data_IF_447985281594
#
_entry.id   IF_447985281594
#
_cell.length_a   1.000
_cell.length_b   1.000
_cell.length_c   1.000
_cell.angle_alpha   90.00
_cell.angle_beta   90.00
_cell.angle_gamma   90.00
#
_symmetry.space_group_name_H-M   'P 1'
#
loop_
_entity.id
_entity.type
_entity.pdbx_description
1 polymer ?
#
# COMPACT_ATOMS: atom_id res chain seq x y z
N UNK A 1 14.64 18.15 -25.25
CA UNK A 1 15.74 18.08 -24.13
C UNK A 1 15.64 17.89 -22.95
N UNK A 2 15.23 17.04 -22.23
CA UNK A 2 14.52 16.85 -21.39
C UNK A 2 15.48 17.61 -19.99
N UNK A 3 15.87 18.00 -19.05
CA UNK A 3 16.59 17.87 -17.85
C UNK A 3 15.98 16.72 -17.06
N UNK A 4 17.53 15.84 -17.45
CA UNK A 4 17.88 14.80 -16.74
C UNK A 4 17.46 15.37 -15.12
N UNK A 5 17.03 14.82 -14.00
CA UNK A 5 16.86 15.08 -12.63
C UNK A 5 17.90 14.91 -12.23
N UNK A 6 19.40 15.40 -11.75
CA UNK A 6 20.36 14.90 -11.01
C UNK A 6 20.15 14.19 -9.58
N UNK A 7 19.04 14.09 -9.08
CA UNK A 7 18.75 13.65 -8.09
C UNK A 7 18.74 12.57 -7.60
N UNK A 8 18.44 11.51 -8.76
CA UNK A 8 18.58 10.30 -9.33
C UNK A 8 20.17 9.34 -9.72
N UNK A 9 20.82 9.99 -9.32
CA UNK A 9 21.94 9.43 -9.51
C UNK A 9 22.09 7.74 -9.02
N UNK A 10 21.86 7.59 -7.76
CA UNK A 10 21.80 6.23 -7.19
C UNK A 10 20.85 5.55 -7.42
N UNK A 11 19.78 5.59 -8.81
CA UNK A 11 19.33 4.63 -9.38
C UNK A 11 19.62 3.84 -10.38
N UNK A 12 21.03 4.24 -10.58
CA UNK A 12 22.00 3.74 -12.14
C UNK A 12 22.06 2.06 -11.61
N UNK A 13 21.89 1.76 -10.16
CA UNK A 13 22.12 0.71 -9.44
C UNK A 13 21.04 -0.23 -9.65
N UNK A 14 19.73 0.47 -9.34
CA UNK A 14 18.47 0.11 -8.85
C UNK A 14 18.06 -0.62 -10.24
N UNK A 15 17.24 -1.69 -10.54
CA UNK A 15 16.49 -2.18 -11.35
C UNK A 15 15.00 -1.38 -11.23
N UNK A 16 14.81 -0.40 -12.33
CA UNK A 16 13.47 0.54 -11.69
C UNK A 16 12.15 -0.29 -12.17
N UNK A 17 12.38 -1.18 -13.31
CA UNK A 17 11.00 -2.18 -13.86
C UNK A 17 10.46 -2.74 -12.18
N UNK A 18 11.28 -3.48 -12.27
CA UNK A 18 11.43 -4.60 -10.58
C UNK A 18 10.63 -3.69 -9.62
N UNK A 19 11.64 -2.31 -9.25
CA UNK A 19 11.75 -1.97 -7.79
C UNK A 19 9.96 -1.24 -8.23
N UNK A 20 9.53 -0.50 -9.72
CA UNK A 20 8.21 -0.08 -9.80
C UNK A 20 7.04 -1.25 -9.01
N UNK A 21 7.25 -2.34 -9.77
CA UNK A 21 6.42 -3.80 -9.71
C UNK A 21 6.35 -3.93 -8.68
N UNK A 22 7.44 -4.24 -7.31
CA UNK A 22 7.56 -4.22 -5.76
C UNK A 22 6.46 -3.15 -5.36
N UNK A 23 6.81 -1.75 -5.80
CA UNK A 23 5.40 -0.79 -4.79
C UNK A 23 4.21 -1.09 -5.77
N UNK A 24 3.82 -1.28 -6.39
CA UNK A 24 2.58 -1.68 -7.19
C UNK A 24 2.06 -3.08 -6.55
N UNK A 25 2.60 -4.28 -6.38
CA UNK A 25 2.64 -5.29 -5.43
C UNK A 25 2.36 -4.91 -4.16
N UNK A 26 3.51 -3.88 -2.98
CA UNK A 26 2.98 -3.92 -2.39
C UNK A 26 1.12 -2.67 -1.73
N UNK A 27 1.21 -2.13 -2.68
CA UNK A 27 0.21 -1.20 -2.38
C UNK A 27 -1.26 -2.05 -2.82
N UNK A 28 -1.23 -3.05 -3.83
CA UNK A 28 -1.97 -3.76 -3.79
C UNK A 28 -2.67 -4.62 -2.92
N UNK A 29 -1.45 -5.08 -2.28
CA UNK A 29 -1.49 -5.71 -1.16
C UNK A 29 -2.11 -5.27 -0.04
N UNK A 30 -1.37 -3.75 -0.04
CA UNK A 30 -2.35 -3.17 1.46
C UNK A 30 -4.21 -2.91 0.85
N UNK A 31 -4.36 -2.49 -0.67
CA UNK A 31 -5.97 -2.24 -0.84
C UNK A 31 -6.90 -3.65 -0.50
N UNK A 32 -6.10 -4.89 -0.82
CA UNK A 32 -6.93 -6.38 -0.37
C UNK A 32 -7.24 -6.10 0.94
N UNK A 33 -6.05 -5.94 1.80
CA UNK A 33 -6.13 -5.47 3.48
C UNK A 33 -7.10 -4.78 3.55
N UNK A 34 -7.29 -3.70 2.99
CA UNK A 34 -8.60 -2.93 3.30
C UNK A 34 -10.13 -2.97 3.26
N UNK A 35 -10.45 -3.90 2.16
CA UNK A 35 -11.11 -5.03 2.11
C UNK A 35 -11.42 -6.40 3.63
N UNK A 36 -10.65 -6.66 3.85
CA UNK A 36 -10.66 -7.35 4.94
C UNK A 36 -10.61 -6.37 6.40
N UNK A 37 -10.86 -4.63 6.71
CA UNK A 37 -10.61 -4.32 7.70
C UNK A 37 -12.44 -4.10 8.03
N UNK A 38 -13.11 -4.48 9.09
CA UNK A 38 -14.72 -4.77 9.36
C UNK A 38 -15.16 -3.14 9.40
N UNK A 39 -16.39 -3.14 9.00
CA UNK A 39 -17.01 -1.72 8.82
C UNK A 39 -16.81 -1.04 10.45
N UNK A 40 -17.23 -1.34 11.60
CA UNK A 40 -17.03 -0.92 12.60
C UNK A 40 -15.72 0.22 12.87
N UNK A 41 -14.97 -0.50 12.49
CA UNK A 41 -13.14 0.55 12.42
C UNK A 41 -13.30 1.59 11.21
N UNK A 42 -14.28 1.33 9.77
CA UNK A 42 -14.35 2.89 9.27
C UNK A 42 -15.66 3.53 10.02
N UNK A 43 -15.62 5.19 9.73
CA UNK A 43 -16.72 6.01 10.41
C UNK A 43 -17.74 5.63 10.09
N UNK A 44 -18.60 4.66 10.50
CA UNK A 44 -20.25 4.21 9.86
C UNK A 44 -20.75 5.35 10.82
N UNK A 45 -22.17 6.04 10.14
CA UNK A 45 -23.24 7.08 10.84
C UNK A 45 -24.32 6.58 11.62
N UNK A 46 -24.61 4.96 11.43
CA UNK A 46 -25.70 4.45 11.76
C UNK A 46 -25.08 3.45 13.13
N UNK A 47 -25.69 3.08 14.14
CA UNK A 47 -25.61 2.14 15.33
C UNK A 47 -26.55 1.06 15.09
N UNK A 48 -25.87 -0.27 15.19
CA UNK A 48 -26.72 -1.49 14.96
C UNK A 48 -27.00 -2.15 16.08
N UNK A 49 -28.00 -2.41 16.54
CA UNK A 49 -28.12 -2.68 17.74
C UNK A 49 -29.31 -4.69 18.01
N UNK A 50 -27.98 -5.32 18.99
CA UNK A 50 -28.57 -6.74 19.36
C UNK A 50 -28.91 -7.21 20.09
N UNK A 51 -30.26 -7.66 20.62
CA UNK A 51 -30.82 -8.21 21.59
C UNK A 51 -31.15 -9.74 22.11
N UNK A 52 -30.55 -10.11 21.06
CA UNK A 52 -30.52 -12.10 21.69
C UNK A 52 -29.08 -12.22 22.14
N UNK A 53 -29.78 -13.05 23.43
CA UNK A 53 -28.79 -13.88 24.61
C UNK A 53 -28.06 -14.88 23.81
N UNK A 54 -26.37 -15.03 23.65
CA UNK A 54 -25.85 -16.15 22.67
C UNK A 54 -26.21 -17.47 23.89
N UNK A 55 -26.57 -18.74 23.02
CA UNK A 55 -26.90 -20.07 24.40
C UNK A 55 -25.48 -20.66 23.95
N UNK A 56 -24.71 -20.82 24.66
CA UNK A 56 -23.59 -21.56 25.04
C UNK A 56 -23.80 -22.97 24.60
N UNK A 57 -23.36 -24.03 23.88
CA UNK A 57 -22.86 -25.36 24.10
C UNK A 57 -21.67 -25.30 23.96
N UNK A 58 -20.98 -26.02 25.18
CA UNK A 58 -19.92 -26.28 25.60
C UNK A 58 -19.33 -28.53 24.54
N UNK A 59 -19.05 -27.70 23.41
CA UNK A 59 -18.20 -28.77 22.80
C UNK A 59 -16.67 -28.17 21.84
N UNK A 60 -15.78 -28.62 23.04
CA UNK A 60 -14.43 -28.22 23.01
C UNK A 60 -13.51 -28.27 21.96
N UNK A 61 -13.00 -27.50 21.31
CA UNK A 61 -12.28 -26.32 21.49
C UNK A 61 -10.70 -26.02 20.72
N UNK A 62 -10.39 -27.51 20.21
CA UNK A 62 -8.96 -27.42 19.61
C UNK A 62 -9.06 -26.53 18.24
N UNK A 63 -9.77 -27.07 17.62
CA UNK A 63 -10.27 -26.41 16.16
C UNK A 63 -10.51 -24.84 16.05
N UNK A 64 -11.64 -24.54 17.22
CA UNK A 64 -12.42 -22.83 17.34
C UNK A 64 -10.83 -22.10 17.74
N UNK A 65 -10.32 -22.65 19.10
CA UNK A 65 -8.94 -21.95 19.52
C UNK A 65 -7.96 -21.95 18.22
N UNK A 66 -7.26 -22.65 17.35
CA UNK A 66 -6.51 -23.18 16.62
C UNK A 66 -7.00 -21.83 15.82
N UNK A 67 -8.07 -21.68 14.85
CA UNK A 67 -9.12 -20.72 14.25
C UNK A 67 -8.79 -19.27 15.11
N UNK A 68 -9.08 -19.55 16.17
CA UNK A 68 -9.13 -18.06 16.72
C UNK A 68 -7.75 -17.73 16.75
N UNK A 69 -6.74 -18.14 17.11
CA UNK A 69 -5.37 -17.67 17.36
C UNK A 69 -4.66 -17.34 15.53
N UNK A 70 -4.95 -17.92 14.66
CA UNK A 70 -4.94 -17.52 13.57
C UNK A 70 -5.08 -16.47 12.86
N UNK A 71 -6.65 -16.15 12.91
CA UNK A 71 -7.02 -14.85 12.96
C UNK A 71 -6.70 -13.97 13.58
N UNK A 72 -6.32 -14.30 14.79
CA UNK A 72 -5.82 -12.99 15.54
C UNK A 72 -4.30 -12.56 14.82
N UNK A 73 -4.23 -13.63 14.44
CA UNK A 73 -2.36 -13.67 13.89
C UNK A 73 -2.28 -13.08 12.62
N UNK A 74 -3.46 -13.24 11.80
CA UNK A 74 -3.57 -12.54 10.71
C UNK A 74 -4.00 -11.46 11.07
N UNK A 75 -4.83 -10.74 11.68
CA UNK A 75 -5.29 -9.46 11.75
C UNK A 75 -4.08 -8.12 12.43
N UNK A 76 -3.33 -9.05 12.95
CA UNK A 76 -2.29 -8.38 13.60
C UNK A 76 -1.01 -7.94 12.29
N UNK A 77 -0.70 -8.80 11.79
CA UNK A 77 0.00 -8.87 10.38
C UNK A 77 -0.92 -7.70 9.76
N UNK A 78 -1.62 -7.96 9.36
CA UNK A 78 -2.40 -6.79 8.01
C UNK A 78 -2.07 -6.00 9.30
N UNK A 79 -3.05 -5.30 10.20
CA UNK A 79 -2.56 -4.02 10.62
C UNK A 79 -1.25 -3.39 11.13
N UNK A 80 -0.53 -4.31 11.36
CA UNK A 80 1.56 -3.61 11.34
C UNK A 80 1.89 -3.67 9.84
N UNK A 81 1.25 -3.93 8.70
CA UNK A 81 1.51 -4.07 7.47
C UNK A 81 1.02 -2.72 7.02
N UNK A 82 -0.62 -2.41 7.27
CA UNK A 82 -0.99 -1.38 6.62
C UNK A 82 -0.66 -0.19 7.73
N UNK A 83 -0.17 -0.32 8.63
CA UNK A 83 0.12 0.82 9.20
C UNK A 83 1.89 1.47 8.56
N UNK A 84 2.59 0.42 8.05
CA UNK A 84 3.86 0.33 8.04
C UNK A 84 3.81 1.36 6.75
N UNK A 85 2.86 0.65 5.53
CA UNK A 85 2.48 1.36 4.41
C UNK A 85 2.02 3.08 4.68
N UNK A 86 1.25 3.00 5.34
CA UNK A 86 0.42 4.86 5.97
C UNK A 86 1.73 5.54 6.34
N UNK A 87 2.87 5.34 7.16
CA UNK A 87 3.87 5.45 7.61
C UNK A 87 4.93 6.15 6.63
N UNK A 88 4.67 5.50 5.55
CA UNK A 88 5.90 5.53 4.41
C UNK A 88 5.27 6.65 3.20
N UNK A 89 3.88 6.47 3.34
CA UNK A 89 3.09 7.34 1.93
C UNK A 89 3.42 8.82 3.39
N UNK A 90 3.22 8.69 4.37
CA UNK A 90 3.34 9.94 5.35
C UNK A 90 4.32 10.85 5.00
N UNK A 91 5.83 9.95 4.92
CA UNK A 91 6.72 10.81 4.27
C UNK A 91 7.31 11.33 3.20
N UNK A 92 6.75 11.06 2.48
CA UNK A 92 6.43 11.76 1.41
C UNK A 92 5.35 13.59 1.31
N UNK A 93 6.23 14.01 0.22
CA UNK A 93 5.51 15.59 -0.16
C UNK A 93 4.19 15.30 -0.33
N UNK A 94 3.68 16.80 0.43
CA UNK A 94 2.01 17.17 0.08
C UNK A 94 1.82 16.20 -1.20
N UNK A 95 2.23 17.07 -2.39
CA UNK A 95 1.41 16.52 -3.69
C UNK A 95 1.55 15.13 -4.28
N UNK A 96 3.07 14.21 -4.09
CA UNK A 96 3.56 13.03 -3.90
C UNK A 96 2.52 12.65 -2.98
N UNK A 97 2.08 12.30 -1.96
CA UNK A 97 1.28 11.99 -0.96
C UNK A 97 -0.34 11.57 -1.35
N UNK A 98 -0.52 13.05 -2.06
CA UNK A 98 -2.17 13.21 -2.39
C UNK A 98 -2.49 12.25 -3.61
N UNK A 99 -1.06 11.96 -4.67
CA UNK A 99 -1.40 11.64 -5.39
C UNK A 99 -1.67 10.26 -5.18
N UNK A 100 -0.46 9.06 -4.10
CA UNK A 100 -0.68 8.12 -3.88
C UNK A 100 -1.52 7.42 -3.30
N UNK A 101 -2.54 8.37 -2.48
CA UNK A 101 -3.36 8.03 -1.81
C UNK A 101 -4.78 7.89 -2.79
N UNK A 102 -5.01 9.14 -3.70
CA UNK A 102 -6.17 9.06 -4.32
C UNK A 102 -6.17 7.74 -5.46
N UNK A 103 -4.80 7.71 -5.98
CA UNK A 103 -4.75 6.75 -7.06
C UNK A 103 -4.94 5.24 -6.72
N UNK A 104 -3.72 5.23 -5.31
CA UNK A 104 -3.36 3.78 -5.05
C UNK A 104 -4.08 2.76 -3.55
N UNK A 105 -4.46 4.04 -2.32
CA UNK A 105 -4.89 3.68 -1.22
C UNK A 105 -6.63 4.19 -1.64
N UNK A 106 -7.51 4.18 -2.55
CA UNK A 106 -8.29 3.81 -2.65
C UNK A 106 -9.26 2.61 -3.26
N UNK A 107 -10.15 2.51 -2.34
CA UNK A 107 -10.72 0.90 -2.91
C UNK A 107 -11.47 0.99 -4.12
N UNK A 108 -12.40 2.44 -4.71
CA UNK A 108 -12.83 2.51 -6.10
C UNK A 108 -11.82 2.50 -6.81
N UNK A 109 -10.52 1.66 -6.99
CA UNK A 109 -9.67 2.26 -8.29
C UNK A 109 -10.01 3.85 -9.65
N UNK A 110 -9.63 4.21 -8.92
CA UNK A 110 -10.13 5.36 -9.59
C UNK A 110 -8.54 5.25 -11.03
N UNK A 111 -9.59 5.74 -12.47
CA UNK A 111 -8.00 6.06 -13.31
C UNK A 111 -7.28 7.03 -13.33
N UNK A 112 -6.44 6.87 -13.50
CA UNK A 112 -5.17 8.02 -13.84
C UNK A 112 -6.04 9.35 -14.07
N UNK A 113 -7.01 9.40 -15.26
CA UNK A 113 -7.30 10.39 -16.04
C UNK A 113 -7.82 11.12 -14.60
N UNK A 114 -9.30 10.64 -13.72
CA UNK A 114 -9.92 11.36 -12.81
C UNK A 114 -9.01 12.01 -11.78
N UNK A 115 -8.30 10.89 -11.43
CA UNK A 115 -7.01 11.77 -10.26
C UNK A 115 -6.48 12.75 -10.74
N UNK A 116 -5.67 12.87 -11.93
CA UNK A 116 -5.02 14.35 -12.32
C UNK A 116 -6.07 15.27 -13.02
N UNK A 117 -6.83 14.96 -12.86
CA UNK A 117 -8.30 16.02 -13.25
C UNK A 117 -8.48 16.68 -11.76
N UNK A 118 -8.99 15.57 -11.15
CA UNK A 118 -9.50 16.01 -9.47
C UNK A 118 -8.19 16.63 -9.15
N UNK A 119 -6.90 16.43 -9.18
CA UNK A 119 -5.77 17.07 -8.61
C UNK A 119 -5.17 18.53 -9.33
N UNK A 120 -6.29 18.82 -10.68
CA UNK A 120 -5.81 19.78 -11.33
C UNK A 120 -3.83 20.34 -12.18
N UNK A 121 -4.18 18.48 -12.23
CA UNK A 121 -2.57 18.46 -13.15
C UNK A 121 -2.55 17.84 -14.53
N UNK A 122 -1.58 18.38 -15.19
CA UNK A 122 -1.20 17.63 -16.34
C UNK A 122 -1.30 16.62 -16.05
N UNK A 123 -1.36 15.32 -17.09
CA UNK A 123 -1.38 14.08 -17.07
C UNK A 123 0.70 14.07 -17.15
N UNK A 124 1.14 14.57 -18.17
CA UNK A 124 2.95 14.81 -18.19
C UNK A 124 3.10 14.77 -16.60
N UNK A 125 2.66 15.67 -15.93
CA UNK A 125 3.28 16.13 -14.57
C UNK A 125 2.14 15.18 -13.36
N UNK A 126 1.60 14.10 -13.55
CA UNK A 126 0.95 13.24 -12.73
C UNK A 126 1.88 12.14 -12.83
N UNK A 127 2.03 11.56 -13.84
CA UNK A 127 3.69 10.70 -14.49
C UNK A 127 5.25 11.09 -13.41
N UNK A 128 5.34 11.97 -13.54
CA UNK A 128 6.30 12.53 -12.93
C UNK A 128 6.36 12.26 -11.96
N UNK A 129 5.41 12.96 -11.24
CA UNK A 129 5.31 12.75 -9.80
C UNK A 129 4.86 11.34 -9.19
N UNK A 130 4.72 10.51 -9.84
CA UNK A 130 4.05 9.02 -9.26
C UNK A 130 5.55 8.42 -9.36
N UNK A 131 6.27 8.66 -10.70
CA UNK A 131 7.48 7.92 -11.03
C UNK A 131 8.67 8.38 -9.67
N UNK A 132 8.52 9.59 -9.11
CA UNK A 132 9.40 10.19 -8.13
C UNK A 132 8.67 9.47 -6.28
N UNK A 133 7.84 9.76 -5.96
CA UNK A 133 7.18 8.80 -5.26
C UNK A 133 6.88 7.72 -5.20
N UNK A 134 7.35 6.84 -6.22
CA UNK A 134 7.13 5.52 -6.56
C UNK A 134 8.73 4.58 -6.01
N UNK A 135 10.04 5.59 -6.42
CA UNK A 135 10.87 5.68 -5.82
C UNK A 135 11.54 5.71 -4.47
N UNK A 136 10.88 7.20 -3.94
CA UNK A 136 10.81 7.35 -2.49
C UNK A 136 9.99 6.41 -1.62
N UNK A 137 8.89 5.64 -2.14
CA UNK A 137 8.35 4.76 -1.13
C UNK A 137 9.28 3.33 -1.21
N UNK A 138 9.38 3.02 -2.38
CA UNK A 138 10.75 1.59 -2.88
C UNK A 138 11.57 1.54 -1.38
N UNK A 139 12.26 3.16 -1.44
CA UNK A 139 13.14 3.14 -0.55
C UNK A 139 12.64 3.29 1.46
N UNK A 140 11.60 4.05 1.31
CA UNK A 140 11.20 4.05 2.89
C UNK A 140 9.97 2.83 2.97
N UNK A 141 10.28 1.79 2.34
CA UNK A 141 9.75 0.21 2.40
C UNK A 141 11.16 -0.83 2.13
N UNK A 142 12.21 -0.44 1.77
CA UNK A 142 13.31 -1.11 1.84
C UNK A 142 12.91 -2.22 0.99
N UNK A 143 12.15 -1.99 -0.66
CA UNK A 143 11.70 -3.05 -1.36
C UNK A 143 12.60 -2.58 -2.97
N UNK A 144 13.25 -1.88 -2.84
CA UNK A 144 14.11 -1.73 -3.90
C UNK A 144 14.86 -2.52 -4.17
N UNK A 145 15.22 -2.84 -5.50
CA UNK A 145 15.63 -4.11 -6.09
C UNK A 145 16.90 -3.70 -7.22
N UNK A 146 17.74 -4.75 -6.93
CA UNK A 146 19.49 -3.95 -7.36
C UNK A 146 19.44 -4.92 -8.65
N UNK A 147 20.07 -4.15 -9.69
CA UNK A 147 20.41 -5.04 -11.02
C UNK A 147 21.51 -5.89 -10.14
N UNK A 148 21.57 -7.44 -10.54
CA UNK A 148 23.06 -8.57 -11.30
C UNK A 148 23.84 -7.82 -11.29
N UNK A 149 25.36 -7.73 -10.90
CA UNK A 149 26.30 -7.23 -11.63
C UNK A 149 26.47 -8.60 -12.31
N UNK A 150 26.67 -8.23 -13.65
CA UNK A 150 27.23 -9.30 -14.45
C UNK A 150 28.44 -9.82 -13.71
N UNK A 151 28.84 -10.88 -13.15
CA UNK A 151 30.09 -11.26 -12.58
C UNK A 151 31.03 -11.75 -14.15
N UNK A 152 31.88 -11.21 -14.67
CA UNK A 152 32.47 -11.52 -15.66
C UNK A 152 33.34 -13.07 -15.45
N UNK A 153 33.01 -13.77 -16.54
CA UNK A 153 33.49 -14.84 -15.60
C UNK A 153 35.05 -14.67 -16.03
N UNK A 154 36.03 -15.40 -15.27
CA UNK A 154 37.49 -15.21 -14.89
C UNK A 154 37.87 -16.34 -15.59
#
# INVERSE_FOLDING_TARGET
MGKRYYQLSFLRDTDGEKTKEAVEAALEKYRMYMLTVPDEFLPRVTQTYSLVPPSNMNAFHSSTESAAIKKADFERERDEYMERIRRAVNRLNKTERELIIKRYMSIDEPYDYEVYNEMGISESKFYRIREKAFYKLAFALRIEVYKEEEKHPI
#
